data_IF_125540209588
#
_entry.id   IF_125540209588
#
_cell.length_a   1.000
_cell.length_b   1.000
_cell.length_c   1.000
_cell.angle_alpha   90.00
_cell.angle_beta   90.00
_cell.angle_gamma   90.00
#
_symmetry.space_group_name_H-M   'P 1'
#
loop_
_entity.id
_entity.type
_entity.pdbx_description
1 polymer ?
#
# COMPACT_ATOMS: atom_id res chain seq x y z
N UNK A 1 6.92 0.77 -5.01
CA UNK A 1 6.84 1.32 -6.48
C UNK A 1 6.18 0.83 -7.22
N UNK A 2 5.60 1.05 -8.07
CA UNK A 2 4.53 0.00 -9.02
C UNK A 2 3.29 1.29 -9.33
N UNK A 3 2.85 0.78 -10.60
CA UNK A 3 1.54 2.24 -11.00
C UNK A 3 0.56 1.54 -11.00
N UNK A 4 -0.47 2.17 -11.23
CA UNK A 4 -1.91 1.98 -11.44
C UNK A 4 -2.51 3.36 -12.61
N UNK A 5 -3.59 2.77 -13.24
CA UNK A 5 -4.02 3.65 -14.20
C UNK A 5 -5.16 4.64 -14.20
N UNK A 6 -5.07 5.72 -13.52
CA UNK A 6 -6.07 7.03 -13.01
C UNK A 6 -6.71 7.46 -14.21
N UNK A 7 -8.18 6.93 -14.20
CA UNK A 7 -8.99 7.58 -15.80
C UNK A 7 -10.14 7.22 -15.34
N UNK A 8 -11.25 7.86 -16.02
CA UNK A 8 -12.67 7.43 -15.61
C UNK A 8 -13.45 6.52 -15.12
N UNK A 9 -13.86 5.90 -14.91
CA UNK A 9 -14.05 4.47 -14.87
C UNK A 9 -14.69 3.50 -15.85
N UNK A 10 -14.97 4.46 -16.94
CA UNK A 10 -15.86 4.27 -17.83
C UNK A 10 -15.09 4.47 -19.09
N UNK A 11 -13.75 4.60 -19.06
CA UNK A 11 -12.27 4.46 -19.88
C UNK A 11 -11.37 3.75 -19.35
N UNK A 12 -11.38 2.76 -18.36
CA UNK A 12 -10.67 1.72 -17.72
C UNK A 12 -11.51 0.77 -18.45
N UNK A 13 -10.42 0.16 -19.71
CA UNK A 13 -9.95 -1.33 -20.18
C UNK A 13 -9.68 -2.15 -19.30
N UNK A 14 -10.41 -3.64 -19.33
CA UNK A 14 -9.43 -4.68 -18.62
C UNK A 14 -8.06 -4.62 -18.88
N UNK A 15 -7.50 -4.41 -19.78
CA UNK A 15 -6.15 -4.43 -20.14
C UNK A 15 -5.52 -3.27 -18.86
N UNK A 16 -6.48 -2.13 -18.80
CA UNK A 16 -5.48 -0.95 -17.94
C UNK A 16 -5.38 -1.40 -16.32
N UNK A 17 -6.59 -2.14 -16.06
CA UNK A 17 -6.74 -2.79 -14.58
C UNK A 17 -5.57 -3.42 -14.76
N UNK A 18 -4.93 -4.29 -15.61
CA UNK A 18 -3.51 -5.01 -15.36
C UNK A 18 -2.39 -4.59 -14.97
N UNK A 19 -2.48 -3.14 -15.43
CA UNK A 19 -1.21 -2.28 -15.36
C UNK A 19 -0.77 -2.35 -14.03
N UNK A 20 -1.49 -2.13 -13.02
CA UNK A 20 -2.07 -1.75 -11.47
C UNK A 20 -1.46 -3.45 -11.13
N UNK A 21 -2.26 -4.18 -11.51
CA UNK A 21 -2.49 -5.65 -11.16
C UNK A 21 -0.83 -6.29 -11.25
N UNK A 22 -0.46 -6.19 -12.18
CA UNK A 22 0.90 -6.91 -12.79
C UNK A 22 1.87 -6.13 -11.84
N UNK A 23 2.02 -4.65 -11.50
CA UNK A 23 2.97 -3.95 -11.36
C UNK A 23 2.90 -3.79 -10.12
N UNK A 24 2.12 -2.89 -8.98
CA UNK A 24 1.95 -2.55 -7.85
C UNK A 24 1.57 -4.15 -6.78
N UNK A 25 0.60 -4.88 -7.68
CA UNK A 25 0.14 -5.71 -6.44
C UNK A 25 1.20 -7.11 -6.73
N UNK A 26 1.36 -7.39 -7.94
CA UNK A 26 2.07 -8.96 -8.03
C UNK A 26 3.39 -8.55 -8.07
N UNK A 27 4.04 -7.58 -7.74
CA UNK A 27 5.08 -6.73 -7.52
C UNK A 27 5.96 -7.02 -5.77
N UNK A 28 4.38 -6.49 -4.95
CA UNK A 28 4.64 -6.99 -3.62
C UNK A 28 4.71 -8.09 -3.20
N UNK A 29 3.55 -8.38 -3.96
CA UNK A 29 2.86 -9.91 -3.58
C UNK A 29 4.59 -11.06 -3.69
N UNK A 30 5.04 -10.84 -5.00
CA UNK A 30 6.45 -11.60 -4.94
C UNK A 30 7.48 -10.90 -4.45
N UNK A 31 7.43 -10.25 -3.71
CA UNK A 31 8.46 -9.49 -2.68
C UNK A 31 8.07 -10.35 -1.30
N UNK A 32 6.91 -11.05 -1.07
CA UNK A 32 6.48 -11.90 0.08
C UNK A 32 7.20 -13.24 -0.41
N UNK A 33 6.38 -13.24 -1.18
CA UNK A 33 6.30 -15.18 -1.75
C UNK A 33 7.70 -15.51 -1.73
N UNK A 34 8.69 -14.50 -2.54
CA UNK A 34 9.79 -14.96 -2.74
C UNK A 34 10.86 -14.73 -1.86
N UNK A 35 10.28 -13.44 -0.73
CA UNK A 35 11.77 -12.74 0.33
C UNK A 35 11.36 -13.85 1.73
N UNK A 36 10.30 -14.73 1.94
CA UNK A 36 10.09 -15.40 2.42
C UNK A 36 10.90 -16.51 2.59
N UNK A 37 11.95 -16.91 1.54
CA UNK A 37 12.66 -17.47 1.64
C UNK A 37 14.27 -16.87 2.15
N UNK A 38 14.62 -16.04 2.27
CA UNK A 38 15.10 -15.06 2.26
C UNK A 38 15.95 -14.54 3.57
N UNK A 39 14.70 -14.08 4.31
CA UNK A 39 14.24 -13.07 5.41
C UNK A 39 15.25 -14.35 6.63
N UNK A 40 15.24 -13.36 7.42
CA UNK A 40 16.36 -13.91 8.72
C UNK A 40 15.17 -13.58 9.67
N UNK A 41 15.30 -14.86 10.64
CA UNK A 41 14.50 -14.74 11.96
C UNK A 41 14.47 -13.72 12.43
N UNK A 42 12.91 -13.08 12.85
CA UNK A 42 12.85 -11.66 13.44
C UNK A 42 12.70 -10.90 12.51
N UNK A 43 12.89 -11.09 11.42
CA UNK A 43 12.95 -9.56 10.07
C UNK A 43 11.58 -9.55 9.89
N UNK A 44 11.53 -8.73 8.81
CA UNK A 44 9.95 -8.17 8.58
C UNK A 44 9.99 -7.82 7.35
N UNK A 45 8.71 -7.64 6.73
CA UNK A 45 8.53 -7.07 5.43
C UNK A 45 7.57 -6.37 5.20
N UNK A 46 7.91 -5.01 5.08
CA UNK A 46 6.34 -3.61 5.24
C UNK A 46 6.36 -3.63 3.42
N UNK A 47 5.03 -3.69 3.11
CA UNK A 47 4.04 -3.48 2.03
C UNK A 47 3.84 -1.53 1.81
N UNK A 48 3.90 -1.39 0.86
CA UNK A 48 3.34 0.15 1.01
C UNK A 48 2.18 0.45 -0.47
N UNK A 49 1.01 1.40 0.91
CA UNK A 49 -0.19 1.16 0.12
C UNK A 49 -0.58 2.91 -0.03
N UNK A 50 -1.66 2.60 -0.37
CA UNK A 50 -1.95 4.33 0.20
C UNK A 50 -4.09 4.69 0.21
N UNK A 51 -4.40 5.56 0.86
CA UNK A 51 -5.36 5.73 1.22
C UNK A 51 -6.76 5.72 0.54
N UNK A 52 -6.10 5.49 -1.08
CA UNK A 52 -7.41 5.20 -1.61
C UNK A 52 -7.88 3.79 -1.60
N UNK A 53 -7.02 2.89 -1.15
CA UNK A 53 -8.12 1.52 -0.31
C UNK A 53 -9.03 1.83 0.45
N UNK A 54 -8.87 2.72 1.43
CA UNK A 54 -10.12 3.27 2.24
C UNK A 54 -11.06 4.12 2.04
N UNK A 55 -10.78 5.53 1.23
CA UNK A 55 -11.11 6.60 1.00
C UNK A 55 -10.78 6.79 -0.48
N UNK A 56 -11.30 6.37 -1.52
CA UNK A 56 -11.14 6.46 -2.80
C UNK A 56 -11.59 7.93 -2.97
N UNK A 57 -10.55 8.87 -4.22
CA UNK A 57 -11.37 9.78 -4.79
C UNK A 57 -11.79 9.09 -6.31
N UNK A 58 -12.37 10.36 -6.97
CA UNK A 58 -12.55 9.69 -8.86
C UNK A 58 -11.66 9.57 -9.71
N UNK A 59 -11.66 8.69 -10.56
CA UNK A 59 -10.50 8.31 -11.68
C UNK A 59 -9.55 7.43 -10.57
N UNK A 60 -10.07 6.49 -9.89
CA UNK A 60 -9.19 6.15 -8.89
C UNK A 60 -9.45 4.25 -8.79
N UNK A 61 -10.75 4.38 -9.80
CA UNK A 61 -10.95 2.47 -9.41
C UNK A 61 -9.93 1.29 -9.03
N UNK A 62 -9.62 1.54 -10.18
CA UNK A 62 -7.69 0.28 -9.95
C UNK A 62 -7.20 0.51 -9.35
N UNK A 63 -6.48 1.99 -8.83
CA UNK A 63 -5.59 2.40 -7.92
C UNK A 63 -6.11 1.41 -6.01
N UNK A 64 -7.72 1.98 -6.12
CA UNK A 64 -8.47 1.58 -4.98
C UNK A 64 -8.43 0.19 -4.86
N UNK A 65 -8.82 -0.51 -6.24
CA UNK A 65 -8.77 -2.08 -6.14
C UNK A 65 -7.34 -2.70 -5.46
N UNK A 66 -6.33 -2.32 -5.72
CA UNK A 66 -4.86 -2.90 -5.91
C UNK A 66 -4.42 -2.38 -4.67
N UNK A 67 -4.56 -0.96 -4.02
CA UNK A 67 -4.44 -1.30 -2.68
C UNK A 67 -4.82 -1.99 -1.47
N UNK A 68 -6.39 -2.51 -1.74
CA UNK A 68 -7.31 -2.80 -1.16
C UNK A 68 -7.14 -4.35 -1.31
N UNK A 69 -6.41 -4.86 -2.14
CA UNK A 69 -6.00 -6.29 -2.63
C UNK A 69 -4.65 -6.17 -1.52
N UNK A 70 -3.68 -5.49 -1.43
CA UNK A 70 -2.38 -5.90 -0.96
C UNK A 70 -2.78 -5.66 0.84
N UNK A 71 -3.90 -5.40 1.14
CA UNK A 71 -4.52 -4.91 2.80
C UNK A 71 -5.02 -6.17 3.14
N UNK A 72 -6.21 -6.88 1.89
CA UNK A 72 -6.05 -8.42 2.64
C UNK A 72 -5.49 -8.89 2.48
N UNK A 73 -4.45 -9.16 1.46
CA UNK A 73 -3.24 -9.94 0.98
C UNK A 73 -2.42 -10.67 2.23
N UNK A 74 -1.95 -8.68 3.36
CA UNK A 74 -1.40 -8.66 4.28
C UNK A 74 -1.92 -9.49 5.40
N UNK A 75 -2.92 -9.42 5.31
CA UNK A 75 -3.54 -9.82 6.73
C UNK A 75 -3.72 -11.54 6.38
N UNK A 76 -4.34 -11.59 5.43
CA UNK A 76 -3.98 -13.56 5.10
C UNK A 76 -2.76 -13.84 5.36
N UNK A 77 -1.54 -13.27 4.54
CA UNK A 77 -0.27 -14.20 5.35
C UNK A 77 0.38 -14.15 6.11
N UNK A 78 -0.27 -13.31 6.79
CA UNK A 78 0.10 -12.82 8.44
C UNK A 78 -0.34 -14.10 9.34
N UNK A 79 -1.15 -14.54 9.05
CA UNK A 79 -1.85 -16.05 9.36
C UNK A 79 -0.74 -17.13 9.63
N UNK A 80 -0.25 -17.24 7.99
CA UNK A 80 0.82 -18.21 7.50
C UNK A 80 1.72 -18.27 8.13
N UNK A 81 2.64 -16.68 8.49
CA UNK A 81 4.05 -16.52 8.59
C UNK A 81 3.81 -16.40 9.98
N UNK A 82 2.99 -16.28 10.69
CA UNK A 82 3.75 -16.18 11.98
C UNK A 82 4.79 -16.98 12.86
N UNK A 83 5.51 -16.18 13.53
CA UNK A 83 6.53 -16.92 13.79
C UNK A 83 7.38 -16.77 13.25
N UNK A 84 7.76 -16.88 11.99
CA UNK A 84 9.14 -16.90 11.12
C UNK A 84 9.56 -15.34 10.72
N UNK A 85 8.53 -14.65 10.30
CA UNK A 85 8.76 -13.22 10.05
C UNK A 85 7.56 -12.41 10.20
N UNK A 86 7.48 -11.05 10.35
CA UNK A 86 6.60 -10.23 10.53
C UNK A 86 6.46 -9.04 8.97
N UNK A 87 5.10 -9.18 8.67
CA UNK A 87 4.67 -8.79 7.66
C UNK A 87 3.35 -7.44 7.86
N UNK A 88 3.72 -6.51 7.19
CA UNK A 88 2.63 -5.26 7.35
C UNK A 88 2.68 -4.85 6.06
N UNK A 89 1.70 -3.58 5.77
CA UNK A 89 1.29 -2.59 5.17
C UNK A 89 1.52 -1.10 5.47
N UNK A 90 2.02 -0.09 5.20
CA UNK A 90 2.52 1.23 5.79
C UNK A 90 1.04 1.46 4.28
N UNK A 91 -0.24 2.51 5.19
CA UNK A 91 -0.86 3.01 3.76
C UNK A 91 -0.42 4.30 3.85
N UNK A 92 -0.39 5.08 3.04
CA UNK A 92 -0.27 6.62 2.72
C UNK A 92 -1.61 7.62 2.75
N UNK A 93 -1.30 8.55 3.59
CA UNK A 93 -2.79 9.73 2.50
C UNK A 93 -1.69 10.51 1.65
N UNK A 94 -2.37 11.44 1.43
CA UNK A 94 -2.04 12.27 0.33
C UNK A 94 -0.58 13.08 1.01
N UNK A 95 0.85 12.37 0.25
CA UNK A 95 2.12 12.56 0.96
C UNK A 95 2.10 14.40 0.45
N UNK A 96 2.57 15.03 1.20
CA UNK A 96 2.67 16.50 1.37
C UNK A 96 3.42 17.18 0.08
N UNK A 97 4.47 16.43 -0.27
CA UNK A 97 5.45 16.73 -1.50
C UNK A 97 4.96 16.74 -2.89
N UNK A 98 3.68 15.60 -2.86
CA UNK A 98 2.83 15.54 -4.05
C UNK A 98 1.40 16.97 -3.65
N UNK A 99 1.43 17.48 -2.85
CA UNK A 99 0.06 17.98 -2.54
C UNK A 99 -0.29 19.13 -3.17
N UNK A 100 0.08 19.54 -3.73
CA UNK A 100 0.03 20.56 -5.18
C UNK A 100 -0.58 20.56 -5.98
N UNK A 101 0.13 19.23 -6.59
CA UNK A 101 -0.15 18.21 -8.01
C UNK A 101 -1.56 17.83 -7.29
N UNK A 102 -1.93 16.88 -6.55
CA UNK A 102 -2.74 16.30 -6.56
C UNK A 102 -4.28 16.80 -6.11
N UNK A 103 -3.79 18.19 -4.65
CA UNK A 103 -5.02 18.93 -4.15
C UNK A 103 -5.97 18.67 -4.80
N UNK A 104 -6.60 18.75 -5.98
CA UNK A 104 -7.91 19.13 -6.44
C UNK A 104 -8.58 17.60 -6.54
N UNK A 105 -7.62 16.56 -6.87
CA UNK A 105 -8.59 15.31 -6.90
C UNK A 105 -8.53 15.30 -5.17
N UNK A 106 -8.33 15.14 -4.04
CA UNK A 106 -8.54 15.15 -3.03
C UNK A 106 -9.17 16.10 -1.85
N UNK A 107 -10.36 16.56 -2.30
CA UNK A 107 -10.90 17.94 -1.62
C UNK A 107 -11.04 17.19 -0.05
N UNK A 108 -10.91 17.95 0.70
CA UNK A 108 -10.95 17.22 2.55
C UNK A 108 -10.19 16.85 3.15
N UNK A 109 -8.57 16.05 2.19
CA UNK A 109 -7.76 14.88 2.75
C UNK A 109 -6.88 16.71 3.16
N UNK A 110 -6.34 15.78 4.25
CA UNK A 110 -4.80 16.72 5.28
C UNK A 110 -3.85 15.80 4.27
N UNK A 111 -2.33 16.58 3.75
CA UNK A 111 -1.42 16.77 3.28
C UNK A 111 -0.76 15.98 4.80
N UNK A 112 0.07 14.71 4.40
CA UNK A 112 0.41 14.00 5.27
C UNK A 112 2.25 14.34 5.29
N UNK A 113 2.98 14.99 6.45
CA UNK A 113 4.57 15.33 5.90
C UNK A 113 5.30 14.00 6.09
N UNK A 114 6.70 13.45 5.07
CA UNK A 114 7.09 12.98 4.94
C UNK A 114 7.88 12.47 6.37
N UNK A 115 8.31 12.91 7.32
CA UNK A 115 8.31 12.59 8.73
C UNK A 115 7.46 11.78 9.45
N UNK A 116 6.44 12.15 9.39
CA UNK A 116 5.49 11.25 9.65
C UNK A 116 5.31 9.94 9.02
N UNK A 117 5.16 9.85 7.36
CA UNK A 117 5.52 8.81 6.48
C UNK A 117 6.19 7.98 7.58
N UNK A 118 7.73 8.44 7.21
CA UNK A 118 8.76 7.63 8.14
C UNK A 118 8.21 6.78 9.26
N UNK A 119 7.23 7.47 10.32
CA UNK A 119 7.23 7.26 11.21
C UNK A 119 6.14 5.49 11.25
N UNK A 120 5.34 5.66 10.42
CA UNK A 120 4.82 4.52 10.25
C UNK A 120 5.53 3.14 9.67
N UNK A 121 6.90 3.96 8.74
CA UNK A 121 7.63 2.36 8.27
C UNK A 121 8.17 2.28 9.78
N UNK A 122 9.09 3.02 10.12
CA UNK A 122 9.37 2.58 11.83
C UNK A 122 8.94 1.68 12.48
N UNK A 123 7.63 1.89 12.69
CA UNK A 123 6.85 1.32 13.43
C UNK A 123 6.76 -0.07 12.69
N UNK A 124 6.49 -0.18 11.32
CA UNK A 124 6.53 -1.90 10.87
C UNK A 124 7.94 -2.30 11.11
N UNK A 125 9.42 -1.97 10.67
CA UNK A 125 10.47 -2.49 10.94
C UNK A 125 10.28 -2.96 12.38
N UNK A 126 10.31 -1.49 13.11
CA UNK A 126 11.13 -1.62 14.86
C UNK A 126 10.03 -2.12 15.97
N UNK A 127 9.07 -1.93 15.53
CA UNK A 127 8.37 -2.50 16.32
C UNK A 127 7.59 -3.89 16.48
N UNK A 128 6.74 -4.29 16.89
CA UNK A 128 5.88 -5.51 17.16
C UNK A 128 4.91 -5.87 16.31
N UNK A 129 4.40 -4.89 15.45
CA UNK A 129 3.06 -5.03 14.60
C UNK A 129 3.33 -6.38 13.62
N UNK A 130 1.98 -7.35 13.25
CA UNK A 130 2.07 -8.32 12.62
C UNK A 130 0.94 -8.46 11.66
N UNK A 131 0.59 -8.31 10.36
CA UNK A 131 -0.67 -8.57 10.27
C UNK A 131 -1.06 -7.36 9.93
N UNK A 132 -0.50 -5.73 9.94
CA UNK A 132 -1.19 -4.45 10.19
C UNK A 132 -1.16 -3.73 9.03
N UNK A 133 -2.12 -2.82 8.55
CA UNK A 133 -2.49 -1.85 7.69
C UNK A 133 -2.00 -0.54 8.81
N UNK A 134 -0.79 0.00 8.91
CA UNK A 134 -0.51 1.24 9.42
C UNK A 134 -0.96 2.33 8.66
N UNK A 135 -1.90 3.07 8.97
CA UNK A 135 -2.55 4.42 8.52
C UNK A 135 -2.05 5.54 8.70
N UNK A 136 -1.22 6.29 7.50
CA UNK A 136 -1.06 7.41 7.93
C UNK A 136 -1.89 8.48 7.20
N UNK A 137 -2.76 9.12 7.61
CA UNK A 137 -3.39 9.38 6.74
C UNK A 137 -4.10 11.00 7.09
N UNK A 138 -2.94 11.48 8.12
CA UNK A 138 -3.07 12.83 8.52
C UNK A 138 -1.97 13.39 9.69
#
# INVERSE_FOLDING_TARGET
AGEAKWASFDELSEDDYYIGFKSKLMGQVNLVRLGQHYIKPNGSITLTTGILADDPVIKTASAAMVNGAIHSFVKAVALEVRGAFRVNAVSAGMVADAYEKYKDYFPGHYPVSMPKMVKGYERSVLGRDHGKIIRIYE
#
